data_IF_340558638044
#
_entry.id   IF_340558638044
#
_cell.length_a   1.000
_cell.length_b   1.000
_cell.length_c   1.000
_cell.angle_alpha   90.00
_cell.angle_beta   90.00
_cell.angle_gamma   90.00
#
_symmetry.space_group_name_H-M   'P 1'
#
loop_
_entity.id
_entity.type
_entity.pdbx_description
1 polymer ?
#
# COMPACT_ATOMS: atom_id res chain seq x y z
N UNK A 1 -4.67 16.62 -31.19
CA UNK A 1 -5.13 16.94 -30.06
C UNK A 1 -6.63 17.34 -29.55
N UNK A 2 -6.56 16.68 -28.10
CA UNK A 2 -7.76 16.74 -27.43
C UNK A 2 -7.91 17.73 -26.78
N UNK A 3 -9.44 17.98 -26.77
CA UNK A 3 -9.95 19.45 -26.30
C UNK A 3 -9.99 19.74 -24.46
N UNK A 4 -9.75 20.85 -23.98
CA UNK A 4 -9.41 21.11 -22.86
C UNK A 4 -10.56 20.17 -22.04
N UNK A 5 -11.36 20.63 -22.33
CA UNK A 5 -12.72 19.50 -21.36
C UNK A 5 -12.51 18.12 -21.64
N UNK A 6 -11.98 17.55 -22.65
CA UNK A 6 -11.45 15.78 -22.32
C UNK A 6 -10.34 15.72 -21.30
N UNK A 7 -9.81 16.86 -21.36
CA UNK A 7 -8.34 16.43 -20.47
C UNK A 7 -8.75 16.85 -18.81
N UNK A 8 -9.79 17.47 -18.59
CA UNK A 8 -10.39 17.46 -17.69
C UNK A 8 -10.96 16.55 -16.85
N UNK A 9 -11.93 16.07 -17.70
CA UNK A 9 -12.91 14.62 -17.46
C UNK A 9 -11.36 13.30 -17.27
N UNK A 10 -10.63 13.04 -17.91
CA UNK A 10 -9.72 12.12 -18.04
C UNK A 10 -9.02 12.04 -16.60
N UNK A 11 -8.40 13.45 -16.32
CA UNK A 11 -7.48 13.44 -14.94
C UNK A 11 -8.80 13.31 -13.84
N UNK A 12 -9.80 13.72 -13.84
CA UNK A 12 -11.10 13.44 -12.59
C UNK A 12 -10.75 11.78 -12.58
N UNK A 13 -11.03 10.92 -13.88
CA UNK A 13 -11.33 9.49 -13.65
C UNK A 13 -10.09 8.64 -13.51
N UNK A 14 -8.95 9.70 -13.68
CA UNK A 14 -7.42 8.65 -12.91
C UNK A 14 -7.17 8.91 -11.59
N UNK A 15 -7.89 10.33 -11.22
CA UNK A 15 -7.73 10.56 -9.91
C UNK A 15 -8.65 9.67 -8.80
N UNK A 16 -9.87 9.09 -9.29
CA UNK A 16 -10.79 8.25 -8.95
C UNK A 16 -10.31 7.35 -8.51
N UNK A 17 -9.06 6.77 -9.67
CA UNK A 17 -8.70 5.14 -9.88
C UNK A 17 -7.38 5.30 -8.94
N UNK A 18 -7.07 6.43 -8.42
CA UNK A 18 -5.98 6.51 -7.62
C UNK A 18 -6.44 6.22 -6.07
N UNK A 19 -7.57 6.99 -6.00
CA UNK A 19 -7.78 7.29 -5.05
C UNK A 19 -8.45 5.62 -4.09
N UNK A 20 -9.33 4.80 -4.68
CA UNK A 20 -9.47 3.54 -4.53
C UNK A 20 -8.17 2.56 -4.88
N UNK A 21 -7.13 2.56 -5.49
CA UNK A 21 -5.90 1.96 -4.95
C UNK A 21 -5.26 2.91 -3.90
N UNK A 22 -5.36 3.39 -3.61
CA UNK A 22 -5.30 4.09 -1.91
C UNK A 22 -5.82 3.87 -0.77
N UNK A 23 -6.84 2.66 -0.73
CA UNK A 23 -7.77 2.81 -0.05
C UNK A 23 -7.53 1.67 0.19
N UNK A 24 -6.43 0.08 -1.45
CA UNK A 24 -6.36 -0.82 -1.14
C UNK A 24 -7.23 -1.65 -1.60
N UNK A 25 -7.85 -1.22 -2.92
CA UNK A 25 -8.73 -2.12 -3.29
C UNK A 25 -7.64 -2.56 -4.50
N UNK A 26 -7.83 -3.97 -4.97
CA UNK A 26 -7.23 -4.52 -6.62
C UNK A 26 -7.72 -3.95 -7.99
N UNK A 27 -6.81 -4.03 -8.47
CA UNK A 27 -7.77 -3.23 -10.33
C UNK A 27 -8.60 -3.85 -10.47
N UNK A 28 -8.69 -5.31 -9.77
CA UNK A 28 -10.01 -6.18 -10.66
C UNK A 28 -11.15 -5.44 -9.32
N UNK A 29 -11.09 -5.20 -8.26
CA UNK A 29 -12.07 -4.39 -7.53
C UNK A 29 -12.79 -3.16 -8.07
N UNK A 30 -11.27 -2.67 -8.66
CA UNK A 30 -11.56 -1.08 -8.65
C UNK A 30 -12.69 -1.48 -10.36
N UNK A 31 -12.67 -1.98 -11.22
CA UNK A 31 -12.99 -2.53 -12.50
C UNK A 31 -14.28 -2.33 -12.14
N UNK A 32 -14.76 -3.78 -11.06
CA UNK A 32 -15.82 -3.84 -10.85
C UNK A 32 -17.12 -2.29 -10.36
N UNK A 33 -16.16 -1.65 -9.34
CA UNK A 33 -16.82 -0.64 -8.42
C UNK A 33 -16.95 0.47 -9.57
N UNK A 34 -16.26 0.45 -10.84
CA UNK A 34 -16.63 1.60 -12.10
C UNK A 34 -17.02 1.55 -13.10
N UNK A 35 -17.35 0.28 -12.96
CA UNK A 35 -18.15 -1.03 -14.30
C UNK A 35 -16.88 -0.67 -15.55
N UNK A 36 -15.89 -0.79 -15.09
CA UNK A 36 -15.00 -0.67 -16.57
C UNK A 36 -14.34 -1.83 -16.59
N UNK A 37 -13.72 -2.03 -17.68
CA UNK A 37 -12.66 -3.37 -17.79
C UNK A 37 -11.44 -3.23 -17.12
N UNK A 38 -10.88 -4.37 -16.69
CA UNK A 38 -9.59 -4.83 -15.61
C UNK A 38 -8.83 -3.65 -16.54
N UNK A 39 -8.21 -4.11 -17.58
CA UNK A 39 -7.23 -2.86 -18.65
C UNK A 39 -7.42 -1.95 -18.47
N UNK A 40 -8.76 -1.41 -18.55
CA UNK A 40 -8.88 -0.23 -18.53
C UNK A 40 -8.26 0.32 -16.95
N UNK A 41 -8.72 -0.20 -15.99
CA UNK A 41 -8.55 0.45 -14.75
C UNK A 41 -7.04 -0.11 -14.43
N UNK A 42 -6.31 -0.73 -15.08
CA UNK A 42 -5.04 -0.93 -14.98
C UNK A 42 -4.26 0.79 -16.06
N UNK A 43 -4.66 0.44 -17.24
CA UNK A 43 -4.38 1.66 -17.72
C UNK A 43 -4.35 3.40 -17.11
N UNK A 44 -5.53 2.91 -16.77
CA UNK A 44 -6.14 4.35 -15.75
C UNK A 44 -4.99 4.61 -14.59
N UNK A 45 -4.70 3.47 -13.84
CA UNK A 45 -4.38 3.96 -12.68
C UNK A 45 -2.63 3.67 -12.86
N UNK A 46 -1.91 3.26 -14.20
CA UNK A 46 -0.53 3.45 -14.68
C UNK A 46 -0.65 5.24 -14.38
N UNK A 47 -1.70 5.79 -15.80
CA UNK A 47 -1.53 7.00 -15.94
C UNK A 47 -1.26 8.28 -14.90
N UNK A 48 -2.37 7.80 -13.67
CA UNK A 48 -2.66 8.55 -12.70
C UNK A 48 -1.06 8.31 -11.70
N UNK A 49 -0.68 7.25 -11.74
CA UNK A 49 0.75 6.83 -11.22
C UNK A 49 1.98 7.85 -11.96
N UNK A 50 2.21 8.13 -12.90
CA UNK A 50 2.65 8.47 -13.57
C UNK A 50 2.45 10.06 -13.58
N UNK A 51 1.61 10.68 -13.48
CA UNK A 51 1.39 11.84 -13.04
C UNK A 51 1.34 12.36 -11.94
N UNK A 52 2.02 11.41 -10.76
CA UNK A 52 2.20 12.29 -9.63
C UNK A 52 3.58 12.60 -9.71
N UNK A 53 3.80 13.06 -9.21
CA UNK A 53 5.34 14.08 -8.79
C UNK A 53 6.09 13.05 -7.94
N UNK A 54 7.46 12.98 -8.49
CA UNK A 54 8.40 11.97 -8.01
C UNK A 54 8.53 12.27 -6.52
N UNK A 55 7.44 11.57 -5.45
CA UNK A 55 8.15 11.88 -4.03
C UNK A 55 9.25 11.13 -4.03
N UNK A 56 10.52 12.00 -3.39
CA UNK A 56 11.77 10.83 -2.73
C UNK A 56 10.74 9.93 -1.89
N UNK A 57 11.90 8.81 -2.04
CA UNK A 57 11.76 7.56 -1.84
C UNK A 57 12.00 7.33 -0.33
N UNK A 58 12.34 8.63 0.47
CA UNK A 58 12.86 9.38 1.46
C UNK A 58 11.18 9.19 2.24
N UNK A 59 10.50 10.46 1.46
CA UNK A 59 9.09 10.66 2.09
C UNK A 59 8.34 9.33 2.43
N UNK A 60 8.25 8.85 1.18
CA UNK A 60 7.33 7.73 0.87
C UNK A 60 7.87 6.95 2.34
N UNK A 61 9.40 6.72 2.82
CA UNK A 61 10.06 5.68 3.36
C UNK A 61 8.66 6.04 4.55
N UNK A 62 9.37 7.51 5.31
CA UNK A 62 9.19 8.26 6.54
C UNK A 62 7.25 7.70 6.50
N UNK A 63 6.71 8.52 5.43
CA UNK A 63 4.73 8.21 5.77
C UNK A 63 4.69 6.83 5.99
N UNK A 64 5.69 5.87 5.28
CA UNK A 64 4.67 4.14 5.76
C UNK A 64 5.61 3.83 7.07
N UNK A 65 6.48 4.21 7.48
CA UNK A 65 7.15 4.07 9.01
C UNK A 65 6.29 4.07 10.09
N UNK A 66 5.54 5.95 10.09
CA UNK A 66 4.78 6.50 10.76
C UNK A 66 3.22 5.45 10.72
N UNK A 67 2.91 5.06 9.71
CA UNK A 67 1.81 4.27 9.87
C UNK A 67 1.94 2.83 10.35
N UNK A 68 3.59 2.32 9.95
CA UNK A 68 3.91 0.99 10.59
C UNK A 68 3.96 1.08 12.40
N UNK A 69 4.40 2.12 12.86
CA UNK A 69 4.62 2.70 13.65
C UNK A 69 3.26 2.60 14.96
N UNK A 70 2.14 3.25 14.32
CA UNK A 70 0.83 3.25 15.10
C UNK A 70 -0.03 1.89 14.76
N UNK A 71 0.22 1.14 13.82
CA UNK A 71 -0.51 -0.17 13.62
C UNK A 71 0.53 -1.34 14.24
N UNK A 72 1.76 -1.05 14.84
CA UNK A 72 2.58 -1.75 15.96
C UNK A 72 2.23 -1.04 17.14
N UNK A 73 1.80 -0.10 17.61
CA UNK A 73 1.58 0.40 19.10
C UNK A 73 0.04 -0.03 19.57
N UNK A 74 -0.95 0.11 18.21
CA UNK A 74 -2.13 -0.76 18.49
C UNK A 74 -2.01 -1.98 18.70
N UNK A 75 -1.23 -2.96 18.04
CA UNK A 75 -1.21 -4.20 18.53
C UNK A 75 -0.25 -4.72 19.45
N UNK A 76 0.54 -3.69 19.93
CA UNK A 76 1.20 -3.95 21.34
C UNK A 76 0.28 -4.05 22.67
N UNK A 77 -0.60 -2.29 22.79
CA UNK A 77 -1.68 -2.28 23.46
C UNK A 77 -2.57 -3.49 23.40
N UNK A 78 -2.63 -4.33 22.08
CA UNK A 78 -3.87 -5.27 22.21
C UNK A 78 -3.42 -6.75 22.68
N UNK A 79 -1.86 -7.11 22.54
CA UNK A 79 -1.71 -7.90 23.32
C UNK A 79 -1.67 -7.75 24.87
N UNK A 80 -1.10 -6.24 25.69
CA UNK A 80 -1.04 -6.09 26.46
C UNK A 80 -2.17 -6.29 27.36
N UNK A 81 -3.69 -6.20 26.64
CA UNK A 81 -4.88 -6.16 27.56
C UNK A 81 -5.79 -7.70 27.38
N UNK A 82 -5.61 -8.09 26.09
CA UNK A 82 -6.05 -9.24 25.96
C UNK A 82 -5.76 -10.34 26.80
N UNK A 83 -6.58 -11.37 27.57
CA UNK A 83 -6.85 -12.51 28.08
C UNK A 83 -6.93 -14.25 27.18
N UNK A 84 -7.49 -13.57 25.66
CA UNK A 84 -7.59 -14.15 24.93
C UNK A 84 -6.22 -15.04 24.16
N UNK A 85 -5.57 -16.19 24.15
CA UNK A 85 -4.44 -16.82 23.53
C UNK A 85 -4.73 -16.79 21.96
N UNK A 86 -5.76 -16.47 21.60
CA UNK A 86 -5.91 -16.51 19.84
C UNK A 86 -5.38 -15.33 19.46
N UNK A 87 -5.74 -14.30 20.40
CA UNK A 87 -6.05 -13.12 20.05
C UNK A 87 -4.82 -12.73 20.09
N UNK A 88 -4.06 -13.11 21.29
CA UNK A 88 -2.46 -12.77 21.75
C UNK A 88 -2.05 -13.26 20.43
N UNK A 89 -1.39 -14.30 19.88
CA UNK A 89 -0.93 -15.11 19.10
C UNK A 89 -1.18 -14.24 17.55
N UNK A 90 -2.21 -13.93 17.38
CA UNK A 90 -2.94 -13.01 16.20
C UNK A 90 -1.97 -12.01 16.09
N UNK A 91 -1.94 -10.80 17.08
CA UNK A 91 -1.55 -9.67 17.42
C UNK A 91 0.13 -9.93 17.46
N UNK A 92 0.69 -11.20 17.85
CA UNK A 92 2.31 -11.22 17.76
C UNK A 92 2.59 -11.52 16.30
N UNK A 93 1.86 -12.57 15.82
CA UNK A 93 1.78 -12.79 14.57
C UNK A 93 1.99 -11.80 13.27
N UNK A 94 1.07 -10.55 13.76
CA UNK A 94 1.23 -8.93 12.68
C UNK A 94 2.01 -8.38 12.98
N UNK A 95 2.67 -8.26 14.57
CA UNK A 95 3.42 -7.28 14.89
C UNK A 95 5.07 -7.87 13.70
N UNK A 96 5.31 -9.31 14.24
CA UNK A 96 6.83 -9.67 13.28
C UNK A 96 6.54 -10.02 11.69
N UNK A 97 5.21 -9.79 11.43
CA UNK A 97 4.94 -9.26 9.71
C UNK A 97 5.94 -7.74 9.95
N UNK A 98 4.99 -6.88 10.87
CA UNK A 98 5.77 -5.09 10.80
C UNK A 98 6.84 -5.41 10.69
N UNK A 99 7.48 -6.14 11.41
CA UNK A 99 8.95 -5.89 11.00
C UNK A 99 9.76 -6.03 10.19
N UNK A 100 9.51 -7.60 10.06
CA UNK A 100 9.96 -7.63 8.63
C UNK A 100 9.18 -6.93 6.94
N UNK A 101 8.18 -6.10 7.08
CA UNK A 101 8.18 -5.38 6.19
C UNK A 101 8.71 -3.64 6.67
N UNK A 102 9.28 -3.66 7.90
CA UNK A 102 10.26 -2.72 7.97
C UNK A 102 11.31 -3.39 7.63
N UNK A 103 12.02 -4.20 7.87
CA UNK A 103 13.56 -4.51 7.48
C UNK A 103 13.49 -4.35 5.66
N UNK A 104 12.55 -5.00 4.99
CA UNK A 104 12.43 -4.70 3.63
C UNK A 104 12.63 -3.40 3.13
N UNK A 105 11.71 -2.82 3.77
CA UNK A 105 11.76 -1.00 3.88
C UNK A 105 13.04 0.01 3.74
N UNK A 106 13.61 -0.61 4.80
CA UNK A 106 15.16 0.13 5.12
C UNK A 106 16.23 -0.74 4.46
N UNK A 107 15.73 -1.73 3.37
CA UNK A 107 17.06 -2.19 2.64
C UNK A 107 18.02 -3.08 3.55
N UNK A 108 17.42 -3.91 4.95
CA UNK A 108 17.89 -4.06 5.78
C UNK A 108 18.34 -5.81 5.84
N UNK A 109 16.58 -6.17 4.64
CA UNK A 109 16.63 -7.36 4.05
C UNK A 109 17.88 -8.50 3.71
N UNK A 110 18.39 -8.49 3.94
CA UNK A 110 20.02 -9.51 3.79
C UNK A 110 19.14 -10.91 3.48
N UNK A 111 19.72 -10.80 2.12
CA UNK A 111 19.83 -12.71 1.09
C UNK A 111 20.49 -13.05 2.54
N UNK A 112 19.73 -14.39 3.26
CA UNK A 112 20.49 -14.97 3.56
C UNK A 112 21.67 -15.73 2.77
N UNK A 113 23.19 -15.46 3.35
CA UNK A 113 24.08 -15.96 2.38
C UNK A 113 23.77 -17.91 2.19
N UNK A 114 24.02 -18.22 0.46
CA UNK A 114 23.78 -19.01 0.25
C UNK A 114 24.40 -20.19 1.29
N UNK A 115 23.63 -21.20 1.66
CA UNK A 115 24.25 -22.35 2.26
C UNK A 115 25.07 -22.67 1.64
N UNK A 116 26.13 -22.87 2.11
CA UNK A 116 27.69 -22.92 1.22
C UNK A 116 27.75 -24.09 -0.25
N UNK A 117 28.53 -23.71 -0.88
CA UNK A 117 29.16 -24.53 -2.33
C UNK A 117 29.89 -25.54 -1.92
#
# INVERSE_FOLDING_TARGET
>A
MTKPGERAAQREREAEVLDLFADGFSVVAISRRLAITPQQAARRLSAALAELPEQPVEDLRAGVEVRLDRAAAGLAVLAARTDDDRVLLQALTALARIESDRTRLLGLAQKPPPEDA
#
